data_IF_677879221557
#
_entry.id   IF_677879221557
#
_cell.length_a   1.000
_cell.length_b   1.000
_cell.length_c   1.000
_cell.angle_alpha   90.00
_cell.angle_beta   90.00
_cell.angle_gamma   90.00
#
_symmetry.space_group_name_H-M   'P 1'
#
loop_
_entity.id
_entity.type
_entity.pdbx_description
1 polymer ?
#
# COMPACT_ATOMS: atom_id res chain seq x y z
N UNK A 1 -2.36 -39.23 0.38
CA UNK A 1 -2.72 -38.92 -0.62
C UNK A 1 -3.39 -37.53 0.36
N UNK A 2 -2.34 -36.68 0.36
CA UNK A 2 -3.12 -35.16 1.49
C UNK A 2 -3.69 -34.68 0.59
N UNK A 3 -4.65 -33.84 0.42
CA UNK A 3 -5.66 -33.19 -0.51
C UNK A 3 -5.25 -31.88 0.53
N UNK A 4 -4.67 -31.11 0.12
CA UNK A 4 -4.06 -29.71 0.37
C UNK A 4 -5.37 -28.48 0.60
N UNK A 5 -5.36 -28.41 2.08
CA UNK A 5 -6.88 -27.20 2.22
C UNK A 5 -6.29 -25.91 1.57
N UNK A 6 -6.77 -25.75 0.63
CA UNK A 6 -6.81 -25.02 -0.12
C UNK A 6 -7.58 -23.56 0.87
N UNK A 7 -6.48 -23.10 0.93
CA UNK A 7 -6.38 -21.88 2.31
C UNK A 7 -7.82 -20.60 1.34
N UNK A 8 -8.59 -20.43 1.93
CA UNK A 8 -9.84 -19.49 1.79
C UNK A 8 -9.02 -17.83 1.91
N UNK A 9 -8.95 -17.44 0.13
CA UNK A 9 -8.73 -16.48 0.07
C UNK A 9 -9.52 -15.34 1.11
N UNK A 10 -8.88 -14.46 1.77
CA UNK A 10 -9.72 -13.73 2.75
C UNK A 10 -10.26 -12.13 2.11
N UNK A 11 -11.98 -12.61 1.36
CA UNK A 11 -12.55 -11.52 1.11
C UNK A 11 -13.78 -10.83 2.45
N UNK A 12 -13.14 -9.64 2.46
CA UNK A 12 -14.05 -8.93 2.86
C UNK A 12 -14.91 -7.53 2.39
N UNK A 13 -16.04 -7.27 2.50
CA UNK A 13 -17.34 -6.34 2.05
C UNK A 13 -16.64 -5.30 2.65
N UNK A 14 -16.56 -3.70 1.45
CA UNK A 14 -16.29 -2.62 1.71
C UNK A 14 -17.31 -2.06 3.21
N UNK A 15 -16.64 -1.33 4.03
CA UNK A 15 -18.25 -0.56 5.21
C UNK A 15 -18.81 -0.10 3.67
N UNK A 16 -20.38 0.48 4.65
CA UNK A 16 -21.07 1.65 4.16
C UNK A 16 -19.66 3.29 3.84
N UNK A 17 -19.41 3.35 4.97
CA UNK A 17 -18.30 4.26 5.38
C UNK A 17 -17.02 4.61 4.27
N UNK A 18 -16.60 3.10 4.18
CA UNK A 18 -15.10 3.02 2.98
C UNK A 18 -16.03 3.31 1.24
N UNK A 19 -17.54 2.77 1.43
CA UNK A 19 -18.17 2.99 0.02
C UNK A 19 -18.43 4.50 -0.29
N UNK A 20 -18.56 5.39 0.78
CA UNK A 20 -18.93 7.10 0.63
C UNK A 20 -17.97 7.70 -0.02
N UNK A 21 -16.24 6.76 0.34
CA UNK A 21 -15.08 7.64 -0.28
C UNK A 21 -15.02 7.47 -1.60
N UNK A 22 -15.66 6.08 -2.06
CA UNK A 22 -15.37 6.23 -3.46
C UNK A 22 -16.52 6.56 -4.66
N UNK A 23 -17.41 7.24 -4.27
CA UNK A 23 -18.25 7.85 -4.67
C UNK A 23 -17.66 9.60 -5.66
N UNK A 24 -17.01 10.42 -4.59
CA UNK A 24 -16.52 11.54 -5.13
C UNK A 24 -15.44 11.42 -5.63
N UNK A 25 -14.74 10.17 -5.85
CA UNK A 25 -13.39 9.42 -6.34
C UNK A 25 -13.21 9.75 -7.75
N UNK A 26 -14.26 9.56 -8.76
CA UNK A 26 -14.56 9.78 -9.83
C UNK A 26 -14.51 11.25 -10.66
N UNK A 27 -15.02 12.40 -9.66
CA UNK A 27 -14.82 13.54 -9.89
C UNK A 27 -13.52 14.04 -9.31
N UNK A 28 -13.38 13.73 -7.96
CA UNK A 28 -11.81 14.74 -7.00
C UNK A 28 -11.58 12.98 -6.43
N UNK A 29 -10.05 13.00 -6.56
CA UNK A 29 -9.51 11.63 -5.77
C UNK A 29 -9.49 11.59 -4.15
N UNK A 30 -9.85 10.78 -3.85
CA UNK A 30 -9.92 10.96 -2.47
C UNK A 30 -8.76 9.91 -1.85
N UNK A 31 -7.57 10.49 -1.97
CA UNK A 31 -6.54 10.15 -1.36
C UNK A 31 -6.10 11.16 -0.32
N UNK A 32 -5.41 10.38 0.74
CA UNK A 32 -4.66 10.58 1.86
C UNK A 32 -3.03 10.80 1.20
N UNK A 33 -2.21 11.68 1.42
CA UNK A 33 -0.69 11.34 1.15
C UNK A 33 -0.02 12.32 2.52
N UNK A 34 0.91 11.68 2.55
CA UNK A 34 1.95 12.03 3.80
C UNK A 34 3.15 12.57 3.18
N UNK A 35 4.11 13.35 4.02
CA UNK A 35 5.62 13.60 3.00
C UNK A 35 6.23 13.68 4.60
N UNK A 36 7.29 12.73 4.65
CA UNK A 36 8.30 13.12 5.48
C UNK A 36 9.79 13.28 5.04
N UNK A 37 10.56 13.49 5.27
CA UNK A 37 12.30 14.00 5.17
C UNK A 37 13.04 13.25 5.69
N UNK A 38 13.57 11.89 5.07
CA UNK A 38 14.45 10.77 5.81
C UNK A 38 16.00 11.24 6.05
N UNK A 39 16.88 10.75 6.76
CA UNK A 39 18.14 10.98 6.68
C UNK A 39 18.36 9.16 6.26
N UNK A 40 18.85 9.83 4.30
CA UNK A 40 19.27 8.57 3.92
C UNK A 40 20.14 8.11 3.56
N UNK A 41 21.43 8.26 4.63
CA UNK A 41 22.62 7.95 4.47
C UNK A 41 22.45 6.51 4.14
N UNK A 42 22.22 5.57 4.63
CA UNK A 42 22.25 3.96 4.76
C UNK A 42 21.25 3.76 3.66
N UNK A 43 20.68 3.93 3.23
CA UNK A 43 20.21 4.23 1.68
C UNK A 43 20.45 4.29 0.13
N UNK A 44 21.59 4.70 0.20
CA UNK A 44 22.76 5.03 -1.12
C UNK A 44 23.62 4.09 -0.70
N UNK A 45 24.14 3.13 -1.90
CA UNK A 45 25.07 2.33 -1.77
C UNK A 45 26.57 3.33 -1.75
N UNK A 46 27.75 2.88 -2.04
CA UNK A 46 29.38 3.19 -2.18
C UNK A 46 29.37 4.61 -3.43
N UNK A 47 28.67 3.94 -4.39
CA UNK A 47 28.12 4.92 -5.55
C UNK A 47 27.70 5.79 -5.55
N UNK A 48 26.84 6.03 -4.62
CA UNK A 48 25.91 7.03 -4.33
C UNK A 48 24.56 6.75 -5.03
N UNK A 49 24.37 5.45 -5.37
CA UNK A 49 23.02 4.95 -6.25
C UNK A 49 22.02 4.92 -4.86
N UNK A 50 20.93 5.07 -5.12
CA UNK A 50 19.55 4.55 -4.22
C UNK A 50 19.31 3.09 -4.23
N UNK A 51 19.35 2.74 -2.95
CA UNK A 51 18.98 0.99 -2.92
C UNK A 51 17.92 0.84 -2.43
N UNK A 52 16.91 0.81 -4.14
CA UNK A 52 15.37 0.60 -3.98
C UNK A 52 14.63 -0.24 -3.88
N UNK A 53 15.79 -1.25 -4.16
CA UNK A 53 15.19 -3.16 -3.82
C UNK A 53 15.68 -3.48 -2.17
N UNK A 54 16.59 -2.63 -1.74
CA UNK A 54 16.74 -2.62 -0.26
C UNK A 54 15.71 -2.42 0.44
N UNK A 55 14.76 -1.14 -0.28
CA UNK A 55 13.55 -0.58 0.70
C UNK A 55 12.59 -1.94 0.21
N UNK A 56 12.47 -1.71 -0.95
CA UNK A 56 11.35 -3.12 -1.41
C UNK A 56 11.85 -4.45 -0.53
N UNK A 57 12.28 -4.84 -0.36
CA UNK A 57 12.65 -6.29 0.17
C UNK A 57 12.21 -5.64 2.03
N UNK A 58 12.58 -4.97 2.21
CA UNK A 58 11.95 -4.62 3.78
C UNK A 58 10.99 -3.89 4.16
N UNK A 59 10.39 -3.78 2.88
CA UNK A 59 8.53 -3.71 3.14
C UNK A 59 7.78 -5.10 2.60
N UNK A 60 7.96 -5.27 1.85
CA UNK A 60 7.68 -7.28 1.68
C UNK A 60 8.31 -7.94 2.89
N UNK A 61 9.23 -7.74 3.84
CA UNK A 61 9.13 -8.59 5.06
C UNK A 61 8.27 -8.21 5.64
N UNK A 62 7.44 -7.21 5.81
CA UNK A 62 6.46 -6.36 6.71
C UNK A 62 4.44 -6.56 6.23
N UNK A 63 4.92 -7.21 4.86
CA UNK A 63 3.30 -6.92 4.12
C UNK A 63 2.29 -7.92 5.00
N UNK A 64 3.04 -9.07 5.65
CA UNK A 64 1.97 -9.70 6.00
C UNK A 64 1.26 -8.84 7.24
N UNK A 65 2.19 -7.92 8.02
CA UNK A 65 1.44 -7.35 9.13
C UNK A 65 0.32 -6.26 8.49
N UNK A 66 0.20 -5.63 7.41
CA UNK A 66 -0.24 -5.25 6.70
C UNK A 66 -1.51 -5.37 5.19
N UNK A 67 -2.68 -6.08 6.31
CA UNK A 67 -3.58 -6.81 4.68
C UNK A 67 -3.87 -6.07 3.88
N UNK A 68 -4.43 -4.96 3.67
CA UNK A 68 -4.95 -4.16 2.78
C UNK A 68 -3.99 -3.27 2.05
N UNK A 69 -2.36 -3.80 2.04
CA UNK A 69 -1.46 -2.97 1.08
C UNK A 69 -1.52 -3.77 0.43
N UNK A 70 -1.95 -5.56 0.33
CA UNK A 70 -2.10 -6.56 -0.68
C UNK A 70 -3.49 -6.37 -1.61
N UNK A 71 -4.24 -6.30 -0.98
CA UNK A 71 -5.51 -6.04 -1.26
C UNK A 71 -5.71 -4.99 -2.68
N UNK A 72 -6.36 -5.61 -3.43
CA UNK A 72 -7.32 -4.88 -4.40
C UNK A 72 -8.94 -4.23 -4.27
N UNK A 73 -8.96 -3.35 -4.85
CA UNK A 73 -10.77 -2.80 -4.64
C UNK A 73 -11.52 -3.42 -6.07
N UNK A 74 -12.00 -4.89 -5.67
CA UNK A 74 -12.89 -5.51 -6.74
C UNK A 74 -14.63 -5.04 -6.19
N UNK A 75 -15.34 -4.63 -7.80
CA UNK A 75 -15.89 -4.01 -7.79
C UNK A 75 -17.15 -5.21 -8.98
N UNK A 76 -18.02 -5.56 -8.17
CA UNK A 76 -18.47 -6.98 -9.03
C UNK A 76 -19.78 -6.14 -10.43
N UNK A 77 -19.22 -6.95 -11.51
CA UNK A 77 -20.20 -6.53 -12.81
C UNK A 77 -21.62 -6.67 -12.20
N UNK A 78 -22.15 -5.69 -12.86
CA UNK A 78 -23.50 -5.59 -12.80
C UNK A 78 -23.98 -5.20 -11.09
N UNK A 79 -23.40 -4.36 -10.90
CA UNK A 79 -23.53 -4.43 -9.54
C UNK A 79 -24.09 -5.53 -8.34
N UNK A 80 -23.76 -6.75 -8.68
CA UNK A 80 -24.00 -7.78 -8.25
C UNK A 80 -23.44 -7.96 -6.97
N UNK A 81 -24.16 -7.03 -5.91
CA UNK A 81 -23.39 -7.18 -4.32
C UNK A 81 -22.40 -5.71 -4.29
N UNK A 82 -22.11 -5.31 -3.11
CA UNK A 82 -20.94 -4.27 -2.40
C UNK A 82 -19.73 -4.63 -2.92
N UNK A 83 -18.99 -3.40 -3.22
CA UNK A 83 -17.69 -3.89 -3.75
C UNK A 83 -16.49 -4.26 -2.41
N UNK A 84 -15.54 -5.27 -2.77
CA UNK A 84 -15.01 -6.47 -1.99
C UNK A 84 -13.66 -6.34 -2.25
N UNK A 85 -12.58 -5.88 -0.71
CA UNK A 85 -11.47 -6.33 -0.77
C UNK A 85 -10.85 -7.81 -0.78
N UNK A 86 -9.81 -8.30 -1.85
CA UNK A 86 -9.69 -9.57 -2.75
C UNK A 86 -8.35 -9.10 -2.84
N UNK A 87 -7.21 -10.51 -2.69
CA UNK A 87 -6.10 -10.43 -2.07
C UNK A 87 -4.89 -10.22 -3.93
N UNK A 88 -4.64 -9.39 -4.18
CA UNK A 88 -4.15 -9.19 -5.32
C UNK A 88 -3.22 -10.53 -6.05
N UNK A 89 -3.44 -10.83 -6.73
CA UNK A 89 -3.09 -12.20 -7.33
C UNK A 89 -1.17 -12.09 -8.01
N UNK A 90 -1.76 -10.54 -8.52
CA UNK A 90 -0.40 -10.18 -9.41
C UNK A 90 0.36 -9.18 -8.51
N UNK A 91 0.28 -8.91 -7.57
CA UNK A 91 0.97 -7.95 -6.49
C UNK A 91 2.63 -7.74 -6.53
N UNK A 92 2.51 -7.00 -7.45
CA UNK A 92 4.58 -6.35 -7.56
C UNK A 92 4.60 -4.92 -6.80
N UNK A 93 5.95 -5.37 -6.06
CA UNK A 93 5.61 -3.92 -4.91
C UNK A 93 6.89 -2.93 -5.80
N UNK A 94 7.83 -3.70 -7.42
CA UNK A 94 7.92 -2.65 -8.20
C UNK A 94 6.86 -1.73 -8.64
N UNK A 95 5.92 -1.67 -8.78
CA UNK A 95 4.32 -0.62 -9.13
C UNK A 95 3.89 0.23 -8.22
N UNK A 96 4.92 -0.34 -6.68
CA UNK A 96 4.26 0.35 -5.90
C UNK A 96 5.50 1.13 -4.95
N UNK A 97 6.43 1.02 -5.53
CA UNK A 97 7.73 1.80 -4.65
C UNK A 97 8.71 1.85 -5.93
N UNK A 98 8.86 3.31 -5.98
CA UNK A 98 9.55 3.80 -6.73
C UNK A 98 10.58 5.00 -6.41
N UNK A 99 11.54 4.87 -6.74
CA UNK A 99 12.95 5.78 -7.02
C UNK A 99 12.36 7.34 -7.83
N UNK A 100 12.48 7.98 -7.32
CA UNK A 100 12.18 9.30 -8.44
C UNK A 100 12.93 10.58 -7.80
N UNK A 101 13.95 10.35 -8.86
CA UNK A 101 15.14 11.76 -8.57
C UNK A 101 14.51 12.89 -9.06
N UNK A 102 14.72 14.15 -7.88
CA UNK A 102 14.42 15.67 -8.37
C UNK A 102 15.28 16.16 -9.31
N UNK A 103 14.44 17.12 -9.65
CA UNK A 103 14.80 18.43 -10.58
C UNK A 103 15.76 18.93 -10.04
N UNK A 104 16.55 19.19 -10.33
CA UNK A 104 17.72 20.34 -10.25
C UNK A 104 17.22 21.67 -9.56
N UNK A 105 17.46 22.61 -9.02
CA UNK A 105 18.65 22.03 -7.98
C UNK A 105 18.58 20.96 -6.72
N UNK A 106 17.27 20.87 -6.65
CA UNK A 106 16.68 19.48 -5.21
C UNK A 106 16.71 19.96 -4.40
N UNK A 107 16.04 21.44 -3.62
CA UNK A 107 15.23 21.94 -2.78
C UNK A 107 14.26 21.63 -2.25
N UNK A 108 13.96 22.39 -1.19
CA UNK A 108 12.55 21.71 -0.59
C UNK A 108 11.43 22.55 -2.07
N UNK A 109 11.56 23.71 -2.09
CA UNK A 109 10.41 23.85 -3.13
C UNK A 109 10.07 23.17 -4.33
N UNK A 110 11.53 22.34 -4.56
CA UNK A 110 11.54 21.13 -5.64
C UNK A 110 10.33 20.53 -5.31
N UNK A 111 10.66 19.93 -4.05
CA UNK A 111 10.24 18.35 -3.28
C UNK A 111 9.00 18.67 -3.30
N UNK A 112 8.31 20.03 -2.87
CA UNK A 112 7.13 20.68 -2.64
C UNK A 112 6.44 20.54 -4.26
N UNK A 113 7.01 20.50 -5.29
CA UNK A 113 6.25 21.16 -6.65
C UNK A 113 6.36 19.72 -7.03
N UNK A 114 7.30 18.44 -6.93
CA UNK A 114 7.74 16.96 -7.19
C UNK A 114 5.85 16.22 -6.41
N UNK A 115 5.85 16.68 -5.39
CA UNK A 115 4.42 16.22 -4.26
C UNK A 115 3.64 16.50 -5.06
N UNK A 116 3.61 17.83 -5.37
CA UNK A 116 1.78 18.43 -6.41
C UNK A 116 1.96 17.61 -7.18
N UNK A 117 2.50 17.72 -8.28
CA UNK A 117 2.42 16.61 -9.33
C UNK A 117 2.09 15.82 -9.35
N UNK A 118 2.60 14.72 -8.51
CA UNK A 118 2.32 12.96 -8.04
C UNK A 118 0.99 13.14 -7.49
N UNK A 119 0.18 14.42 -6.85
CA UNK A 119 -0.94 14.30 -6.26
C UNK A 119 -1.86 14.20 -7.35
N UNK A 120 -1.61 15.03 -8.48
CA UNK A 120 -2.76 15.10 -9.50
C UNK A 120 -2.87 13.73 -10.23
N UNK A 121 -2.24 13.07 -10.35
CA UNK A 121 -2.17 11.62 -11.06
C UNK A 121 -2.95 10.61 -9.68
N UNK A 122 -4.37 9.96 -10.91
CA UNK A 122 -5.02 8.84 -9.58
C UNK A 122 -4.42 7.81 -9.16
N UNK A 123 -4.81 7.16 -8.35
CA UNK A 123 -3.44 6.12 -7.62
C UNK A 123 -4.89 5.05 -9.28
N UNK A 124 -3.91 4.15 -9.43
CA UNK A 124 -4.46 2.71 -10.64
C UNK A 124 -5.48 1.83 -9.94
N UNK A 125 -6.66 1.57 -9.82
CA UNK A 125 -7.52 1.04 -9.48
C UNK A 125 -7.27 -0.60 -9.89
N UNK A 126 -6.65 -0.94 -10.61
CA UNK A 126 -6.79 -2.39 -11.00
C UNK A 126 -5.27 -3.10 -10.28
N UNK A 127 -4.95 -2.14 -8.89
CA UNK A 127 -3.86 -2.59 -7.94
C UNK A 127 -4.29 -2.03 -7.23
N UNK A 128 -3.54 -2.71 -5.67
CA UNK A 128 -3.51 -2.03 -4.48
C UNK A 128 -3.71 -0.54 -4.00
N UNK A 129 -4.60 0.05 -3.78
CA UNK A 129 -4.76 1.32 -3.76
C UNK A 129 -3.97 2.76 -2.64
N UNK A 130 -2.30 2.26 -3.37
CA UNK A 130 -1.49 2.61 -2.67
C UNK A 130 -0.01 3.33 -3.24
N UNK A 131 0.81 3.94 -2.81
CA UNK A 131 2.06 4.32 -3.80
C UNK A 131 3.09 4.99 -2.79
N UNK A 132 4.40 4.20 -2.53
CA UNK A 132 5.60 5.40 -1.79
C UNK A 132 6.43 5.17 -3.50
N UNK A 133 6.96 6.57 -2.71
CA UNK A 133 8.03 7.39 -3.94
C UNK A 133 9.17 7.86 -3.05
N UNK A 134 10.16 7.33 -2.84
CA UNK A 134 11.66 8.27 -2.65
C UNK A 134 12.09 9.20 -3.29
N UNK A 135 12.05 10.42 -3.17
CA UNK A 135 12.15 11.25 -3.91
C UNK A 135 13.65 11.56 -3.48
N UNK A 136 14.93 11.31 -4.20
CA UNK A 136 15.82 11.46 -4.49
C UNK A 136 16.70 12.39 -4.86
N UNK A 137 18.03 13.25 -4.57
CA UNK A 137 18.93 14.57 -5.03
C UNK A 137 18.22 15.94 -4.01
N UNK A 138 17.82 15.34 -3.04
CA UNK A 138 18.07 16.50 -1.76
C UNK A 138 19.25 16.85 -1.47
N UNK A 139 19.80 17.62 -0.50
CA UNK A 139 20.76 18.01 0.09
C UNK A 139 21.40 17.03 1.32
N UNK A 140 22.36 16.56 1.71
CA UNK A 140 23.03 15.90 3.12
C UNK A 140 22.47 14.66 2.81
N UNK A 141 22.33 13.90 1.87
CA UNK A 141 21.74 12.81 1.52
C UNK A 141 20.15 12.18 2.06
N UNK A 142 19.85 13.72 2.11
CA UNK A 142 18.26 13.22 2.81
C UNK A 142 17.40 13.18 1.52
N UNK A 143 16.37 11.68 1.75
CA UNK A 143 15.31 11.25 0.69
C UNK A 143 14.21 12.13 1.49
N UNK A 144 13.23 12.58 0.15
CA UNK A 144 11.61 13.02 0.77
C UNK A 144 11.30 11.57 0.62
N UNK A 145 10.29 10.87 1.36
CA UNK A 145 9.57 9.70 1.40
C UNK A 145 7.65 10.21 0.81
N UNK A 146 7.53 10.10 0.14
CA UNK A 146 6.32 10.39 -0.31
C UNK A 146 5.18 9.23 -0.39
N UNK A 147 4.59 9.28 0.63
CA UNK A 147 3.35 7.80 0.43
C UNK A 147 2.25 8.54 0.44
N UNK A 148 1.66 7.54 -0.42
CA UNK A 148 -0.30 8.29 -0.78
C UNK A 148 -0.52 6.91 -1.21
N UNK A 149 -2.28 7.07 -0.38
CA UNK A 149 -3.51 6.13 -0.48
C UNK A 149 -4.70 6.74 -0.28
N UNK A 150 -5.47 5.39 -0.85
CA UNK A 150 -6.69 5.70 -1.20
C UNK A 150 -7.38 5.70 0.29
N UNK A 151 -8.26 7.05 0.62
CA UNK A 151 -8.87 7.00 2.16
C UNK A 151 -9.78 6.06 2.18
N UNK A 152 -10.27 5.08 1.18
CA UNK A 152 -11.23 3.83 1.40
C UNK A 152 -9.92 2.64 2.39
N UNK A 153 -9.11 2.65 2.08
CA UNK A 153 -7.98 2.17 2.34
C UNK A 153 -7.75 2.24 4.10
N UNK A 154 -7.71 3.55 4.32
CA UNK A 154 -7.48 3.85 6.27
C UNK A 154 -7.55 5.27 6.38
N UNK A 155 -8.83 5.49 7.56
CA UNK A 155 -8.79 7.12 7.79
C UNK A 155 -6.80 7.44 7.93
N UNK A 156 -7.14 9.08 8.22
CA UNK A 156 -5.59 9.48 8.39
C UNK A 156 -4.93 8.80 9.19
N UNK A 157 -5.22 8.60 10.35
CA UNK A 157 -4.64 8.54 11.75
C UNK A 157 -4.32 6.81 11.31
N UNK A 158 -5.06 5.74 10.84
CA UNK A 158 -4.72 4.56 10.58
C UNK A 158 -3.44 4.40 9.74
N UNK A 159 -3.79 5.07 8.32
CA UNK A 159 -2.65 5.24 7.53
C UNK A 159 -1.37 5.58 7.60
N UNK A 160 -1.44 6.53 8.97
CA UNK A 160 0.00 6.99 9.55
C UNK A 160 0.65 5.89 10.16
N UNK A 161 -0.26 5.18 11.11
CA UNK A 161 0.06 4.36 12.09
C UNK A 161 0.66 2.91 10.79
N UNK A 162 -0.45 2.71 9.77
CA UNK A 162 -0.09 1.45 8.60
C UNK A 162 1.52 2.28 8.06
N UNK A 163 1.64 3.23 8.03
CA UNK A 163 3.24 3.36 6.77
C UNK A 163 4.37 3.41 7.78
N UNK A 164 3.88 3.99 9.58
CA UNK A 164 4.93 3.80 9.92
C UNK A 164 5.46 1.88 10.48
N UNK A 165 4.15 0.98 10.31
CA UNK A 165 4.93 -0.32 10.50
C UNK A 165 5.90 -0.67 9.27
N UNK A 166 6.09 0.02 8.27
CA UNK A 166 7.51 0.17 7.11
C UNK A 166 8.43 0.77 7.67
N UNK A 167 8.70 1.05 8.96
CA UNK A 167 10.22 2.34 9.53
C UNK A 167 10.46 1.31 10.61
N UNK A 168 11.47 1.11 10.62
CA UNK A 168 12.24 1.14 11.73
C UNK A 168 12.58 2.33 13.04
N UNK A 169 12.01 2.08 14.09
CA UNK A 169 12.40 3.34 15.42
C UNK A 169 14.10 3.40 15.50
N UNK A 170 14.99 2.74 15.12
CA UNK A 170 16.28 3.23 14.88
C UNK A 170 17.49 2.51 13.86
N UNK A 171 17.77 3.20 13.52
CA UNK A 171 18.81 2.37 11.93
C UNK A 171 19.38 1.45 12.09
N UNK A 172 19.42 0.89 13.44
CA UNK A 172 20.11 -0.64 13.67
C UNK A 172 19.22 -1.82 13.98
N UNK A 173 17.67 -1.47 13.89
CA UNK A 173 16.84 -2.26 14.09
C UNK A 173 17.07 -3.35 13.03
N UNK A 174 16.93 -4.94 13.72
CA UNK A 174 16.73 -6.32 13.07
C UNK A 174 15.50 -6.29 12.71
N UNK A 175 15.23 -6.35 11.15
CA UNK A 175 13.72 -6.93 11.27
C UNK A 175 13.55 -8.28 11.94
N UNK A 176 12.51 -8.24 12.87
CA UNK A 176 12.05 -9.24 13.52
C UNK A 176 11.50 -10.88 13.06
N UNK A 177 10.88 -10.40 11.70
CA UNK A 177 10.32 -11.51 11.36
C UNK A 177 10.34 -11.12 8.99
N UNK A 178 11.38 -12.01 8.77
CA UNK A 178 11.36 -12.72 7.25
C UNK A 178 10.45 -13.81 7.38
N UNK A 179 8.74 -12.88 6.98
CA UNK A 179 7.93 -13.60 6.47
C UNK A 179 7.77 -12.82 5.01
N UNK A 180 7.95 -13.64 3.50
CA UNK A 180 7.75 -13.76 2.79
C UNK A 180 6.27 -13.96 2.23
N UNK A 181 5.11 -13.35 1.99
CA UNK A 181 3.92 -13.55 1.52
C UNK A 181 3.86 -13.45 -0.03
N UNK A 182 3.11 -14.53 0.12
CA UNK A 182 2.64 -15.21 -1.11
C UNK A 182 1.58 -14.96 -1.47
N UNK A 183 0.96 -14.31 -2.83
CA UNK A 183 -0.71 -14.20 -2.82
C UNK A 183 -1.26 -15.53 -3.14
N UNK A 184 -2.19 -15.46 -2.37
CA UNK A 184 -3.84 -16.06 -3.12
C UNK A 184 -4.01 -16.50 -4.28
N UNK A 185 -4.42 -17.35 -4.90
CA UNK A 185 -4.72 -17.72 -6.03
C UNK A 185 -6.48 -16.83 -6.30
N UNK A 186 -6.77 -16.01 -7.12
CA UNK A 186 -8.06 -15.38 -7.26
C UNK A 186 -8.85 -16.84 -7.63
N UNK A 187 -10.05 -16.20 -6.99
CA UNK A 187 -11.14 -16.97 -7.38
C UNK A 187 -11.24 -17.62 -8.73
N UNK A 188 -11.64 -18.51 -9.19
CA UNK A 188 -11.87 -19.00 -10.89
C UNK A 188 -13.35 -18.28 -10.69
N UNK A 189 -13.30 -18.46 -12.07
CA UNK A 189 -15.09 -17.31 -12.43
C UNK A 189 -15.74 -19.13 -12.16
N UNK A 190 -16.82 -18.88 -11.18
CA UNK A 190 -17.81 -19.64 -11.17
C UNK A 190 -18.09 -19.70 -9.55
N UNK A 191 -16.80 -19.73 -8.55
CA UNK A 191 -17.22 -20.30 -7.36
C UNK A 191 -17.90 -18.72 -6.46
N UNK A 192 -19.15 -18.59 -6.22
CA UNK A 192 -20.07 -18.10 -5.12
C UNK A 192 -19.40 -17.88 -3.77
N UNK A 193 -18.95 -16.60 -3.56
CA UNK A 193 -18.10 -16.71 -2.04
C UNK A 193 -18.84 -17.06 -0.97
N UNK A 194 -19.12 -18.11 -0.17
CA UNK A 194 -19.35 -18.48 1.06
C UNK A 194 -19.49 -17.36 1.75
N UNK A 195 -20.26 -16.59 2.36
CA UNK A 195 -20.24 -15.64 3.26
C UNK A 195 -19.94 -16.00 4.91
N UNK A 196 -19.15 -15.81 5.76
CA UNK A 196 -18.63 -16.11 6.89
C UNK A 196 -19.45 -15.33 7.50
N UNK A 197 -20.99 -14.75 8.16
CA UNK A 197 -21.48 -14.43 8.94
C UNK A 197 -21.11 -14.86 10.20
N UNK A 198 -20.39 -14.08 11.17
CA UNK A 198 -20.17 -14.35 12.41
C UNK A 198 -21.88 -14.86 13.01
N UNK A 199 -21.96 -15.50 13.67
CA UNK A 199 -23.72 -16.06 14.80
C UNK A 199 -23.61 -14.96 15.73
N UNK A 200 -24.52 -14.27 15.74
CA UNK A 200 -25.02 -13.47 16.95
C UNK A 200 -24.79 -13.98 18.07
N UNK A 201 -23.94 -13.85 19.32
CA UNK A 201 -23.53 -13.96 20.66
C UNK A 201 -24.67 -13.51 21.43
N UNK A 202 -25.52 -14.90 21.59
CA UNK A 202 -26.63 -14.15 22.36
C UNK A 202 -26.43 -14.40 23.78
N UNK A 203 -26.09 -12.96 24.22
CA UNK A 203 -25.54 -12.98 25.53
C UNK A 203 -27.49 -12.72 26.72
N UNK A 204 -26.97 -13.96 27.52
CA UNK A 204 -28.49 -14.27 28.42
C UNK A 204 -28.23 -13.46 29.65
#
# INVERSE_FOLDING_TARGET
>A
MLVGKAGMVPMERLTAEDQVMLWPDEIWPQDIGALAVLDGSSLFDADGRFRVETVREAVAGRLHLVLRFRQLLYVPPRRLGGPLWVDAANFDLGEHIAELPLPAPGDEAQLLRTVEQLRRRRLDRSRPLWKMWFLTGLPHRRVGLFVRMHHAMADGLAGVATTATFLDATPDAVPAFRRVWTPAPLPTEGTPPRQTTPAPTTTQ
#
